data_IF_980614658279
#
_entry.id   IF_980614658279
#
_cell.length_a   1.000
_cell.length_b   1.000
_cell.length_c   1.000
_cell.angle_alpha   90.00
_cell.angle_beta   90.00
_cell.angle_gamma   90.00
#
_symmetry.space_group_name_H-M   'P 1'
#
loop_
_entity.id
_entity.type
_entity.pdbx_description
1 polymer ?
#
# COMPACT_ATOMS: atom_id res chain seq x y z
N UNK A 1 17.58 42.84 9.99
CA UNK A 1 17.31 41.89 8.77
C UNK A 1 17.67 40.54 9.08
N UNK A 2 16.82 39.67 9.50
CA UNK A 2 17.62 38.34 10.07
C UNK A 2 16.15 37.83 8.62
N UNK A 3 17.34 37.06 8.02
CA UNK A 3 16.41 36.04 7.02
C UNK A 3 16.18 34.91 7.46
N UNK A 4 15.00 34.56 7.17
CA UNK A 4 14.09 33.11 7.74
C UNK A 4 14.22 32.19 6.57
N UNK A 5 15.36 31.41 6.78
CA UNK A 5 15.64 30.39 5.58
C UNK A 5 14.88 29.16 5.98
N UNK A 6 13.99 29.22 5.14
CA UNK A 6 12.46 27.98 5.49
C UNK A 6 13.69 26.87 4.97
N UNK A 7 12.57 25.60 5.22
CA UNK A 7 13.45 24.32 5.00
C UNK A 7 13.56 24.27 3.45
N UNK A 8 14.97 23.81 2.85
CA UNK A 8 14.40 23.32 1.43
C UNK A 8 13.69 22.26 1.35
N UNK A 9 12.94 22.30 0.36
CA UNK A 9 12.15 21.22 -0.39
C UNK A 9 12.64 20.44 -0.67
N UNK A 10 13.05 18.97 -0.70
CA UNK A 10 13.37 17.83 -1.61
C UNK A 10 12.43 18.19 -2.67
N UNK A 11 12.68 18.45 -3.86
CA UNK A 11 12.19 18.06 -4.99
C UNK A 11 12.04 16.69 -5.18
N UNK A 12 12.12 16.05 -4.94
CA UNK A 12 12.20 14.27 -6.16
C UNK A 12 10.64 13.85 -6.20
N UNK A 13 10.20 13.49 -7.46
CA UNK A 13 9.01 14.01 -7.60
C UNK A 13 8.62 12.59 -7.37
N UNK A 14 9.65 11.59 -7.57
CA UNK A 14 9.27 10.26 -6.90
C UNK A 14 8.74 10.10 -6.06
N UNK A 15 9.62 10.42 -4.79
CA UNK A 15 8.93 10.38 -3.49
C UNK A 15 7.53 10.94 -3.23
N UNK A 16 7.21 12.12 -3.25
CA UNK A 16 5.77 12.64 -3.25
C UNK A 16 5.03 12.11 -3.85
N UNK A 17 5.11 11.11 -5.08
CA UNK A 17 4.14 10.29 -5.97
C UNK A 17 3.73 9.18 -4.86
N UNK A 18 4.61 8.37 -4.41
CA UNK A 18 4.13 7.44 -3.40
C UNK A 18 3.62 7.55 -2.41
N UNK A 19 3.69 8.92 -1.59
CA UNK A 19 2.76 9.15 0.13
C UNK A 19 1.26 9.52 -0.64
N UNK A 20 0.99 10.70 -1.28
CA UNK A 20 -0.31 10.86 -1.67
C UNK A 20 -1.13 9.95 -2.48
N UNK A 21 -0.18 8.79 -3.34
CA UNK A 21 -0.96 7.86 -3.79
C UNK A 21 -1.50 7.04 -2.70
N UNK A 22 -0.92 6.28 -1.77
CA UNK A 22 -1.20 5.28 -0.50
C UNK A 22 -2.71 6.71 0.39
N UNK A 23 -2.23 7.69 0.94
CA UNK A 23 -3.27 8.62 1.34
C UNK A 23 -4.83 8.78 0.50
N UNK A 24 -4.73 8.97 -0.46
CA UNK A 24 -5.44 8.86 -1.68
C UNK A 24 -6.35 7.31 -2.39
N UNK A 25 -5.49 6.40 -2.28
CA UNK A 25 -6.09 5.25 -1.96
C UNK A 25 -7.08 4.78 -0.92
N UNK A 26 -6.41 4.62 0.68
CA UNK A 26 -7.40 4.70 1.64
C UNK A 26 -8.62 5.67 1.55
N UNK A 27 -8.00 6.78 1.17
CA UNK A 27 -9.51 7.80 1.23
C UNK A 27 -10.90 7.56 0.34
N UNK A 28 -10.41 6.93 -0.90
CA UNK A 28 -11.23 6.05 -1.81
C UNK A 28 -11.66 5.08 -1.15
N UNK A 29 -11.55 4.06 -0.45
CA UNK A 29 -11.65 2.82 0.12
C UNK A 29 -12.66 3.69 1.34
N UNK A 30 -11.71 4.10 2.04
CA UNK A 30 -13.20 4.46 3.48
C UNK A 30 -14.52 5.88 2.72
N UNK A 31 -14.28 6.10 2.02
CA UNK A 31 -15.67 7.06 1.18
C UNK A 31 -16.31 6.51 0.34
N UNK A 32 -16.08 5.57 -0.61
CA UNK A 32 -16.51 5.25 -1.39
C UNK A 32 -17.31 3.67 -1.38
N UNK A 33 -16.34 2.76 -0.45
CA UNK A 33 -16.86 1.49 -0.29
C UNK A 33 -17.63 1.49 1.02
N UNK A 34 -18.57 0.53 1.17
CA UNK A 34 -19.14 0.54 2.51
C UNK A 34 -19.68 -1.20 2.47
N UNK A 35 -19.62 -1.92 3.75
CA UNK A 35 -20.72 -3.39 3.95
C UNK A 35 -22.30 -3.48 3.63
N UNK A 36 -22.66 -2.26 2.65
CA UNK A 36 -23.89 -2.49 2.44
C UNK A 36 -23.91 -3.01 1.23
N UNK A 37 -25.21 -3.57 0.67
CA UNK A 37 -25.75 -4.16 -0.14
C UNK A 37 -25.67 -3.36 -1.64
N UNK A 38 -25.04 -1.48 -1.46
CA UNK A 38 -25.20 -1.03 -2.65
C UNK A 38 -23.73 0.20 -2.19
N UNK A 39 -22.59 -0.64 -1.60
CA UNK A 39 -21.73 -0.62 -1.29
C UNK A 39 -20.63 0.00 -1.84
N UNK A 40 -20.47 -0.17 -3.36
CA UNK A 40 -19.77 0.33 -4.46
C UNK A 40 -20.09 1.82 -4.75
N UNK A 41 -19.53 2.64 -5.37
CA UNK A 41 -19.47 3.33 -5.96
C UNK A 41 -19.87 3.34 -7.54
N UNK A 42 -20.97 3.19 -8.15
CA UNK A 42 -21.34 3.04 -9.24
C UNK A 42 -21.23 1.54 -9.78
N UNK A 43 -21.37 1.33 -11.04
CA UNK A 43 -21.15 -0.23 -11.27
C UNK A 43 -19.91 -0.83 -11.18
N UNK A 44 -19.73 -2.23 -10.88
CA UNK A 44 -19.21 -3.02 -10.54
C UNK A 44 -18.26 -3.50 -11.72
N UNK A 45 -18.53 -3.08 -12.51
CA UNK A 45 -18.24 -3.08 -14.37
C UNK A 45 -17.17 -4.49 -14.56
N UNK A 46 -17.25 -5.23 -14.85
CA UNK A 46 -16.58 -6.52 -15.14
C UNK A 46 -16.28 -7.04 -13.86
N UNK A 47 -16.48 -6.53 -12.37
CA UNK A 47 -15.79 -7.59 -11.68
C UNK A 47 -14.67 -6.38 -11.13
N UNK A 48 -14.52 -4.93 -12.57
CA UNK A 48 -13.22 -3.96 -11.64
C UNK A 48 -13.19 -3.59 -10.40
N UNK A 49 -14.77 -2.98 -10.18
CA UNK A 49 -14.62 -1.96 -8.85
C UNK A 49 -14.10 -2.83 -7.34
N UNK A 50 -14.78 -3.70 -7.51
CA UNK A 50 -14.30 -4.84 -6.77
C UNK A 50 -12.97 -5.68 -6.51
N UNK A 51 -12.62 -6.08 -7.57
CA UNK A 51 -10.90 -6.29 -7.83
C UNK A 51 -10.30 -5.11 -7.27
N UNK A 52 -10.04 -3.89 -7.59
CA UNK A 52 -9.53 -2.69 -7.28
C UNK A 52 -9.53 -2.83 -5.84
N UNK A 53 -10.78 -2.89 -4.89
CA UNK A 53 -10.44 -2.55 -3.74
C UNK A 53 -9.64 -4.07 -3.22
N UNK A 54 -9.88 -5.27 -3.40
CA UNK A 54 -9.37 -6.05 -2.70
C UNK A 54 -7.87 -5.83 -3.20
N UNK A 55 -7.37 -5.73 -4.19
CA UNK A 55 -6.11 -5.70 -3.84
C UNK A 55 -5.55 -4.39 -3.58
N UNK A 56 -6.06 -2.99 -3.11
CA UNK A 56 -5.69 -1.98 -2.55
C UNK A 56 -5.73 -2.69 -1.22
N UNK A 57 -6.60 -3.42 -0.65
CA UNK A 57 -6.66 -3.67 1.15
C UNK A 57 -5.39 -4.70 1.07
N UNK A 58 -4.95 -5.84 0.26
CA UNK A 58 -3.98 -6.73 0.61
C UNK A 58 -2.63 -5.89 0.55
N UNK A 59 -2.52 -4.55 -0.65
CA UNK A 59 -1.55 -3.44 -0.29
C UNK A 59 -0.32 -4.14 -1.62
N UNK A 60 -1.10 -4.53 -3.26
CA UNK A 60 -0.26 -4.48 -4.14
C UNK A 60 -1.79 -4.54 -5.12
N UNK A 61 -1.02 -4.02 -6.63
CA UNK A 61 -1.64 -4.06 -7.85
C UNK A 61 -1.11 -4.42 -8.84
N UNK A 62 -1.90 -4.92 -9.89
CA UNK A 62 -1.78 -5.23 -11.23
C UNK A 62 -1.81 -3.75 -11.84
N UNK A 63 -0.61 -2.64 -12.11
CA UNK A 63 -0.91 -1.44 -12.59
C UNK A 63 -0.84 -1.79 -14.28
N UNK A 64 -0.56 -2.58 -14.84
CA UNK A 64 -0.40 -2.79 -16.24
C UNK A 64 -0.66 -4.18 -16.65
N UNK A 65 -1.52 -4.33 -17.43
CA UNK A 65 -2.53 -5.52 -17.69
C UNK A 65 -1.44 -6.35 -19.13
N UNK A 66 -1.52 -7.44 -18.74
CA UNK A 66 -0.48 -8.58 -19.47
C UNK A 66 1.08 -7.92 -18.75
N UNK A 67 1.23 -7.79 -17.27
CA UNK A 67 2.68 -7.85 -17.36
C UNK A 67 2.82 -8.59 -15.88
N UNK A 68 3.64 -9.15 -15.35
CA UNK A 68 3.63 -10.20 -14.30
C UNK A 68 4.02 -9.43 -13.28
N UNK A 69 3.59 -8.29 -13.07
CA UNK A 69 4.61 -7.58 -12.08
C UNK A 69 3.03 -6.48 -11.91
N UNK A 70 3.25 -6.83 -9.78
CA UNK A 70 2.41 -5.82 -9.22
C UNK A 70 3.01 -4.89 -8.86
N UNK A 71 2.89 -3.53 -8.43
CA UNK A 71 2.82 -2.70 -7.80
C UNK A 71 2.86 -2.69 -6.57
N UNK A 72 3.47 -2.54 -5.30
CA UNK A 72 3.78 -2.39 -3.56
C UNK A 72 2.96 -1.12 -3.24
N UNK A 73 1.62 -1.63 -2.68
CA UNK A 73 1.15 -0.31 -1.71
C UNK A 73 1.00 -0.69 -0.31
N UNK A 74 0.13 0.24 0.56
CA UNK A 74 0.75 -0.23 1.93
C UNK A 74 -0.47 -1.13 2.06
N UNK A 75 -0.72 -1.88 2.78
CA UNK A 75 -1.58 -3.09 3.44
C UNK A 75 -3.02 -2.51 4.08
N UNK A 76 -4.31 -3.02 4.51
CA UNK A 76 -5.02 -2.13 5.03
C UNK A 76 -5.14 -2.59 6.73
N UNK A 77 -4.99 -3.99 6.21
CA UNK A 77 -5.40 -4.88 7.88
C UNK A 77 -3.82 -5.37 7.86
N UNK A 78 -4.27 -5.70 9.65
CA UNK A 78 -2.68 -5.73 10.27
C UNK A 78 -2.07 -7.73 9.95
N UNK A 79 -3.37 -8.50 9.59
CA UNK A 79 -3.02 -9.25 9.03
C UNK A 79 -4.53 -10.13 7.70
N UNK A 80 -3.63 -11.26 6.72
CA UNK A 80 -4.69 -11.39 5.79
C UNK A 80 -3.82 -12.68 5.09
N UNK A 81 -5.10 -13.47 5.13
CA UNK A 81 -4.54 -14.47 4.16
C UNK A 81 -5.09 -15.08 2.95
N UNK A 82 -4.52 -14.96 1.14
CA UNK A 82 -5.05 -15.41 0.47
C UNK A 82 -4.76 -17.45 -0.01
N UNK A 83 -5.71 -18.30 0.63
CA UNK A 83 -4.85 -19.50 0.05
C UNK A 83 -5.82 -19.57 -1.71
N UNK A 84 -4.50 -20.18 -2.60
CA UNK A 84 -4.39 -20.03 -3.98
C UNK A 84 -5.09 -21.79 -4.07
N UNK A 85 -5.65 -21.79 -5.30
CA UNK A 85 -5.41 -23.22 -5.91
C UNK A 85 -4.61 -24.12 -6.35
N UNK A 86 -3.29 -23.89 -6.17
CA UNK A 86 -2.20 -25.08 -5.87
C UNK A 86 -2.05 -25.73 -4.15
N UNK A 87 -3.22 -25.03 -3.46
CA UNK A 87 -2.87 -25.19 -2.19
C UNK A 87 -1.53 -24.46 -0.77
N UNK A 88 -1.37 -23.51 -1.77
CA UNK A 88 0.29 -22.77 -1.24
C UNK A 88 -0.95 -21.27 -0.81
N UNK A 89 -0.24 -20.76 -0.02
CA UNK A 89 -1.00 -19.42 0.49
C UNK A 89 -0.18 -17.93 0.33
N UNK A 90 -0.60 -16.79 0.20
CA UNK A 90 0.25 -15.80 0.46
C UNK A 90 -0.10 -15.41 1.65
N UNK A 91 0.38 -14.65 2.95
CA UNK A 91 0.57 -14.11 4.01
C UNK A 91 0.76 -13.27 3.83
N UNK A 92 0.39 -12.00 4.16
CA UNK A 92 0.46 -10.50 4.96
C UNK A 92 0.12 -10.31 6.06
N UNK A 93 1.59 -9.58 6.57
CA UNK A 93 1.71 -9.14 7.88
C UNK A 93 2.35 -7.80 7.67
N UNK A 94 1.63 -7.30 9.15
CA UNK A 94 1.70 -5.80 9.19
C UNK A 94 2.40 -5.62 10.52
N UNK A 95 3.57 -4.95 10.90
CA UNK A 95 4.02 -4.76 12.55
C UNK A 95 3.56 -3.12 12.33
N UNK A 96 3.22 -2.56 13.72
CA UNK A 96 3.21 -1.21 14.02
C UNK A 96 2.29 -0.28 13.15
N UNK A 97 1.13 -1.36 12.65
CA UNK A 97 -0.04 -0.95 12.32
C UNK A 97 -1.29 -0.53 13.72
N UNK A 98 -2.00 0.59 13.69
CA UNK A 98 -3.07 0.70 14.81
C UNK A 98 -4.04 0.46 13.43
N UNK A 99 -4.87 -0.95 14.37
CA UNK A 99 -5.90 -0.88 13.85
C UNK A 99 -7.01 -0.05 13.42
N UNK A 100 -7.70 -0.33 12.53
CA UNK A 100 -8.55 1.06 12.02
C UNK A 100 -7.50 2.22 11.33
N UNK A 101 -6.96 2.08 10.55
CA UNK A 101 -6.07 3.14 9.85
C UNK A 101 -6.96 3.93 9.12
N UNK A 102 -8.31 3.87 9.25
CA UNK A 102 -8.90 4.62 8.28
C UNK A 102 -9.11 6.29 9.00
N UNK A 103 -8.66 6.23 9.87
CA UNK A 103 -8.88 7.58 11.19
C UNK A 103 -7.74 8.23 10.34
N UNK A 104 -6.63 8.07 9.98
CA UNK A 104 -5.12 8.96 9.80
C UNK A 104 -5.49 9.53 8.38
N UNK A 105 -6.69 9.52 7.62
CA UNK A 105 -6.83 10.34 6.89
C UNK A 105 -8.44 11.14 6.43
N UNK A 106 -9.18 11.47 8.07
CA UNK A 106 -9.92 12.28 8.16
C UNK A 106 -9.32 13.73 8.52
N UNK A 107 -9.78 14.25 7.23
CA UNK A 107 -10.05 16.08 7.67
C UNK A 107 -10.02 16.35 9.54
N UNK A 108 -9.04 16.42 10.09
CA UNK A 108 -9.42 16.98 11.41
C UNK A 108 -8.39 16.53 12.73
N UNK A 109 -7.77 15.18 11.90
CA UNK A 109 -6.77 14.72 13.11
C UNK A 109 -5.65 15.71 13.47
N UNK A 110 -5.70 15.78 14.42
CA UNK A 110 -5.23 16.42 15.35
C UNK A 110 -3.44 16.27 15.25
N UNK A 111 -2.69 17.08 14.86
CA UNK A 111 -1.19 16.54 14.33
C UNK A 111 -0.27 16.02 14.98
N UNK A 112 -0.73 15.26 16.60
CA UNK A 112 -0.06 14.33 17.18
C UNK A 112 -0.27 13.18 17.10
N UNK A 113 -1.62 12.61 16.13
CA UNK A 113 -2.21 11.09 15.94
C UNK A 113 -1.73 10.79 14.55
N UNK A 114 -0.97 10.87 14.01
CA UNK A 114 -0.64 10.24 12.68
C UNK A 114 -0.27 8.79 12.86
N UNK A 115 -1.37 7.93 12.41
CA UNK A 115 -0.92 6.79 12.76
C UNK A 115 0.22 5.79 11.52
N UNK A 116 0.24 4.99 11.74
CA UNK A 116 1.47 3.97 10.40
C UNK A 116 0.64 3.57 9.37
N UNK A 117 0.97 4.46 8.48
CA UNK A 117 0.44 4.08 7.49
C UNK A 117 1.18 4.30 5.93
N UNK A 118 2.30 4.56 6.16
CA UNK A 118 3.41 4.10 5.35
C UNK A 118 4.24 2.87 5.43
N UNK A 119 5.12 2.34 4.36
CA UNK A 119 6.17 1.42 4.06
C UNK A 119 7.31 1.80 4.97
N UNK A 120 7.87 1.25 6.30
CA UNK A 120 8.90 1.58 6.26
C UNK A 120 10.08 0.31 5.62
N UNK A 121 9.18 -0.66 6.51
CA UNK A 121 10.63 -1.95 5.62
C UNK A 121 9.49 -3.32 5.32
N UNK A 122 10.47 -3.62 4.12
CA UNK A 122 9.75 -4.81 3.43
C UNK A 122 10.38 -6.10 3.65
N UNK A 123 9.81 -7.39 3.56
CA UNK A 123 10.57 -8.45 3.58
C UNK A 123 9.43 -9.60 3.17
N UNK A 124 10.68 -9.88 2.02
CA UNK A 124 9.61 -11.48 1.46
C UNK A 124 10.25 -13.01 1.94
N UNK A 125 9.48 -13.51 2.69
CA UNK A 125 9.82 -14.66 3.18
C UNK A 125 11.01 -14.69 4.07
N UNK A 126 10.72 -13.44 4.69
CA UNK A 126 11.67 -13.40 5.77
C UNK A 126 13.46 -12.68 5.54
N UNK A 127 12.96 -12.43 4.53
CA UNK A 127 14.53 -11.28 3.53
C UNK A 127 13.85 -10.25 3.21
N UNK A 128 14.69 -9.07 3.43
CA UNK A 128 14.60 -7.76 3.30
C UNK A 128 14.35 -7.65 1.64
N UNK A 129 13.45 -6.68 1.18
CA UNK A 129 12.79 -6.88 0.01
C UNK A 129 12.79 -5.19 -0.27
N UNK A 130 13.67 -4.93 -1.49
CA UNK A 130 14.10 -3.24 -1.93
C UNK A 130 13.26 -3.36 -3.29
N UNK A 131 12.32 -3.77 -3.42
CA UNK A 131 11.67 -3.76 -5.01
C UNK A 131 10.34 -2.71 -4.76
N UNK A 132 9.98 -2.22 -5.13
CA UNK A 132 8.25 -1.73 -5.31
C UNK A 132 7.51 -2.62 -5.93
N UNK A 133 7.74 -3.53 -6.85
CA UNK A 133 7.17 -4.23 -7.67
C UNK A 133 7.17 -6.18 -7.27
N UNK A 134 6.12 -6.81 -7.10
CA UNK A 134 6.24 -8.04 -6.64
C UNK A 134 5.81 -8.87 -7.91
N UNK A 135 6.73 -9.85 -8.46
CA UNK A 135 6.66 -10.78 -9.66
C UNK A 135 5.13 -11.38 -9.27
N UNK A 136 3.97 -11.97 -10.34
CA UNK A 136 3.09 -12.93 -10.07
C UNK A 136 3.76 -14.26 -9.56
N UNK A 137 5.00 -15.06 -10.30
CA UNK A 137 5.29 -16.16 -10.03
C UNK A 137 5.50 -16.15 -8.26
N UNK A 138 5.54 -15.03 -7.56
CA UNK A 138 6.31 -15.05 -6.35
C UNK A 138 5.31 -15.15 -5.30
N UNK A 139 4.45 -14.68 -6.19
CA UNK A 139 3.22 -14.44 -4.96
C UNK A 139 2.72 -15.80 -5.43
N UNK A 140 2.13 -16.79 -6.48
CA UNK A 140 1.78 -17.43 -6.77
C UNK A 140 2.35 -19.11 -6.42
N UNK A 141 3.80 -19.15 -5.81
CA UNK A 141 5.06 -19.93 -5.39
C UNK A 141 4.13 -19.85 -4.10
N UNK A 142 3.60 -19.22 -3.41
CA UNK A 142 3.42 -19.06 -1.67
C UNK A 142 4.09 -17.75 -1.26
N UNK A 143 3.91 -17.21 -0.64
CA UNK A 143 4.76 -15.95 -0.26
C UNK A 143 4.45 -15.60 1.12
N UNK A 144 5.11 -14.84 2.09
CA UNK A 144 4.95 -14.36 3.54
C UNK A 144 5.53 -13.01 3.05
N UNK A 145 4.89 -11.83 3.10
CA UNK A 145 4.86 -10.40 2.89
C UNK A 145 5.16 -9.93 3.92
N UNK A 146 5.70 -9.01 4.56
CA UNK A 146 6.11 -8.71 6.07
C UNK A 146 6.53 -6.97 5.95
N UNK A 147 5.24 -6.11 6.37
CA UNK A 147 5.51 -4.70 6.48
C UNK A 147 5.80 -4.30 7.89
N UNK A 148 6.76 -3.56 7.92
CA UNK A 148 7.05 -2.67 9.29
C UNK A 148 6.21 -1.36 8.32
N UNK A 149 5.08 -0.66 9.37
CA UNK A 149 4.57 0.21 9.01
C UNK A 149 5.24 1.36 9.90
N UNK A 150 4.88 2.66 9.32
CA UNK A 150 5.69 3.96 10.14
C UNK A 150 4.54 4.91 9.82
N UNK A 151 4.89 6.39 10.79
CA UNK A 151 4.02 7.30 10.84
C UNK A 151 4.82 8.60 9.99
N UNK A 152 5.92 8.04 9.55
CA UNK A 152 7.00 8.70 8.72
C UNK A 152 6.91 8.66 7.35
N UNK A 153 7.59 9.30 5.98
CA UNK A 153 7.61 9.03 5.31
C UNK A 153 9.56 8.71 5.45
N UNK A 154 10.23 7.39 5.01
CA UNK A 154 11.39 7.21 4.80
C UNK A 154 11.55 7.09 3.36
N UNK A 155 12.97 8.02 3.02
CA UNK A 155 13.23 7.90 1.90
C UNK A 155 14.13 6.79 1.08
N UNK A 156 13.06 5.76 1.05
CA UNK A 156 13.77 4.77 0.47
C UNK A 156 14.80 5.07 -1.30
N UNK A 157 15.76 5.02 -1.37
CA UNK A 157 16.27 5.13 -2.59
C UNK A 157 16.03 3.45 -3.53
N UNK A 158 15.05 3.76 -4.19
CA UNK A 158 14.79 2.16 -4.81
C UNK A 158 15.95 1.76 -5.84
N UNK A 159 16.73 0.92 -5.61
CA UNK A 159 17.08 0.20 -6.92
C UNK A 159 16.42 -0.46 -8.08
N UNK A 160 16.30 0.96 -8.57
CA UNK A 160 16.00 0.56 -10.04
C UNK A 160 15.96 -0.97 -10.72
N UNK A 161 15.59 -2.14 -10.32
CA UNK A 161 15.67 -2.87 -11.16
C UNK A 161 14.06 -3.15 -11.67
N UNK A 162 13.96 -2.80 -12.73
CA UNK A 162 12.98 -3.02 -14.00
C UNK A 162 13.40 -4.38 -14.17
N UNK A 163 12.69 -5.65 -14.07
CA UNK A 163 12.65 -6.76 -15.01
C UNK A 163 13.04 -6.60 -16.52
N UNK A 164 13.78 -7.13 -16.83
CA UNK A 164 13.96 -6.83 -18.51
C UNK A 164 12.88 -7.94 -19.13
#
# INVERSE_FOLDING_TARGET
MTGISGPAESKNPSVFCSVCVIQHIRKVMDRLYSAAPDGYCGDDDNGQTSAWYVFSVLGFYPVCPASDTYAIGAPYFPQMQINLENGKAIRILTENCVDGCGDCCREGCEEGKRLNCYIGEIRLNGTKYNSNFLSHRTLTEGATLHFTMCNHIHHHKPENHRPR
#
